data_IF_967124035631
#
_entry.id   IF_967124035631
#
_cell.length_a   1.000
_cell.length_b   1.000
_cell.length_c   1.000
_cell.angle_alpha   90.00
_cell.angle_beta   90.00
_cell.angle_gamma   90.00
#
_symmetry.space_group_name_H-M   'P 1'
#
loop_
_entity.id
_entity.type
_entity.pdbx_description
1 polymer ?
#
# COMPACT_ATOMS: atom_id res chain seq x y z
N UNK A 1 -13.12 -5.08 -12.60
CA UNK A 1 -11.17 -5.40 -12.46
C UNK A 1 -10.42 -4.32 -11.73
N UNK A 2 -9.98 -4.27 -10.63
CA UNK A 2 -9.64 -3.59 -9.63
C UNK A 2 -8.39 -2.51 -10.36
N UNK A 3 -8.31 -1.30 -10.80
CA UNK A 3 -7.72 -0.69 -11.28
C UNK A 3 -6.44 -0.81 -10.62
N UNK A 4 -5.40 -1.42 -11.62
CA UNK A 4 -4.25 -1.33 -10.86
C UNK A 4 -3.35 -0.23 -10.83
N UNK A 5 -2.93 -0.10 -9.71
CA UNK A 5 -2.14 1.65 -9.43
C UNK A 5 -0.82 1.00 -10.38
N UNK A 6 -0.50 2.69 -10.51
CA UNK A 6 0.68 3.31 -10.97
C UNK A 6 2.36 2.62 -10.40
N UNK A 7 3.44 2.27 -11.54
CA UNK A 7 4.29 1.98 -10.83
C UNK A 7 5.53 2.93 -11.53
N UNK A 8 5.98 3.84 -9.74
CA UNK A 8 6.60 4.96 -10.00
C UNK A 8 8.19 5.38 -10.13
N UNK A 9 8.70 4.96 -10.86
CA UNK A 9 10.62 5.03 -10.40
C UNK A 9 11.25 6.19 -10.62
N UNK A 10 11.57 6.68 -8.86
CA UNK A 10 12.55 7.64 -8.96
C UNK A 10 13.76 7.40 -8.80
N UNK A 11 14.39 8.79 -8.30
CA UNK A 11 15.99 8.49 -8.23
C UNK A 11 16.94 9.29 -8.90
N UNK A 12 18.27 9.48 -8.82
CA UNK A 12 19.64 10.31 -9.51
C UNK A 12 19.12 10.40 -11.15
N UNK A 13 19.60 10.90 -12.01
CA UNK A 13 19.79 10.38 -13.53
C UNK A 13 20.77 9.55 -13.46
N UNK A 14 20.90 8.57 -14.54
CA UNK A 14 22.05 7.57 -15.03
C UNK A 14 21.98 6.42 -13.66
N UNK A 15 20.58 6.42 -13.07
CA UNK A 15 20.58 4.99 -12.06
C UNK A 15 19.79 4.04 -12.51
N UNK A 16 19.14 4.49 -14.28
CA UNK A 16 18.61 3.26 -14.47
C UNK A 16 17.60 2.97 -14.88
N UNK A 17 16.42 4.26 -14.29
CA UNK A 17 15.11 4.24 -14.44
C UNK A 17 14.43 3.86 -15.64
N UNK A 18 14.83 4.62 -16.76
CA UNK A 18 13.89 4.18 -18.24
C UNK A 18 14.62 3.06 -18.44
N UNK A 19 15.65 2.56 -18.07
CA UNK A 19 16.16 0.68 -18.79
C UNK A 19 15.45 -0.18 -17.96
N UNK A 20 15.36 0.44 -16.21
CA UNK A 20 14.54 -0.76 -15.46
C UNK A 20 12.61 -0.81 -16.18
N UNK A 21 12.66 0.09 -15.81
CA UNK A 21 10.86 0.97 -16.39
C UNK A 21 10.63 -0.15 -17.16
N UNK A 22 11.39 0.64 -19.00
CA UNK A 22 10.86 0.04 -19.88
C UNK A 22 10.85 -2.03 -19.88
N UNK A 23 12.32 -2.57 -19.06
CA UNK A 23 11.75 -3.98 -18.58
C UNK A 23 10.62 -4.08 -18.11
N UNK A 24 10.20 -3.53 -16.97
CA UNK A 24 8.82 -3.17 -15.99
C UNK A 24 8.05 -3.35 -16.57
N UNK A 25 7.41 -2.89 -17.43
CA UNK A 25 6.53 -2.18 -18.19
C UNK A 25 6.40 -3.41 -19.39
N UNK A 26 7.24 -4.23 -19.53
CA UNK A 26 7.32 -5.01 -20.80
C UNK A 26 6.67 -7.11 -20.53
N UNK A 27 7.60 -6.55 -18.43
CA UNK A 27 6.39 -7.89 -18.02
C UNK A 27 5.77 -7.85 -17.44
N UNK A 28 4.76 -6.59 -17.04
CA UNK A 28 3.50 -6.66 -16.78
C UNK A 28 2.84 -6.45 -18.08
N UNK A 29 3.49 -6.20 -19.22
CA UNK A 29 2.10 -6.21 -20.48
C UNK A 29 1.54 -4.68 -20.21
N UNK A 30 2.70 -3.51 -19.41
CA UNK A 30 1.66 -2.55 -19.07
C UNK A 30 2.59 -1.11 -20.06
N UNK A 31 1.53 -0.01 -20.25
CA UNK A 31 2.42 1.13 -20.99
C UNK A 31 3.58 1.98 -20.05
N UNK A 32 4.88 1.87 -20.57
CA UNK A 32 5.78 2.58 -20.17
C UNK A 32 5.80 4.36 -20.38
N UNK A 33 6.29 5.13 -19.73
CA UNK A 33 6.27 6.78 -20.04
C UNK A 33 7.36 7.09 -19.09
N UNK A 34 8.29 7.76 -19.46
CA UNK A 34 9.56 8.50 -19.19
C UNK A 34 8.99 10.22 -19.16
N UNK A 35 8.93 10.65 -17.62
CA UNK A 35 8.76 11.95 -17.92
C UNK A 35 9.30 13.43 -18.66
N UNK A 36 10.52 12.87 -18.38
CA UNK A 36 11.44 13.72 -19.23
C UNK A 36 11.09 13.84 -20.87
N UNK A 37 11.15 12.42 -21.34
CA UNK A 37 11.08 12.14 -22.91
C UNK A 37 9.71 12.67 -23.70
N UNK A 38 8.13 12.81 -22.42
CA UNK A 38 7.49 13.27 -22.62
C UNK A 38 7.35 14.60 -22.62
N UNK A 39 8.07 15.49 -21.77
CA UNK A 39 8.05 16.48 -21.59
C UNK A 39 8.72 17.55 -23.16
N UNK A 40 9.64 16.35 -23.50
CA UNK A 40 10.89 17.27 -24.59
C UNK A 40 9.69 16.84 -25.70
N UNK A 41 8.98 16.04 -25.67
CA UNK A 41 8.05 15.76 -27.10
C UNK A 41 6.60 16.94 -27.17
N UNK A 42 6.34 17.52 -25.69
CA UNK A 42 5.57 18.16 -26.17
C UNK A 42 5.77 19.60 -26.48
N UNK A 43 6.86 20.13 -25.88
CA UNK A 43 8.12 21.48 -26.47
C UNK A 43 8.78 21.39 -27.63
N UNK A 44 8.84 19.88 -28.04
CA UNK A 44 9.87 19.83 -29.10
C UNK A 44 11.15 20.36 -29.12
N UNK A 45 11.90 20.60 -27.77
CA UNK A 45 12.78 21.41 -27.08
C UNK A 45 13.37 20.04 -26.14
N UNK A 46 15.06 19.96 -26.48
CA UNK A 46 15.63 19.11 -25.40
C UNK A 46 15.80 19.85 -23.59
N UNK A 47 15.69 19.49 -22.93
CA UNK A 47 15.64 20.25 -21.39
C UNK A 47 16.47 21.24 -21.58
N UNK A 48 17.72 21.29 -21.88
CA UNK A 48 18.95 22.30 -21.22
C UNK A 48 18.87 22.97 -22.38
N UNK A 49 17.89 23.35 -23.79
CA UNK A 49 17.58 24.32 -24.65
C UNK A 49 16.07 24.91 -23.81
N UNK A 50 15.29 24.01 -23.61
CA UNK A 50 14.30 24.58 -22.66
C UNK A 50 14.66 25.71 -21.67
N UNK A 51 15.65 25.21 -20.83
CA UNK A 51 16.25 26.07 -19.49
C UNK A 51 16.66 27.24 -19.87
N UNK A 52 17.30 27.24 -21.37
CA UNK A 52 18.26 28.55 -22.08
C UNK A 52 17.03 29.42 -22.49
N UNK A 53 16.09 28.87 -22.83
CA UNK A 53 15.22 30.10 -23.72
C UNK A 53 13.68 30.38 -22.16
N UNK A 54 13.64 29.91 -21.40
CA UNK A 54 12.52 29.91 -20.28
C UNK A 54 12.50 29.96 -18.97
N UNK A 55 14.13 29.18 -18.49
CA UNK A 55 14.44 29.37 -17.46
C UNK A 55 13.99 27.86 -16.43
N UNK A 56 14.98 27.24 -15.78
CA UNK A 56 14.58 26.37 -14.73
C UNK A 56 13.11 26.29 -14.48
N UNK A 57 12.67 27.82 -13.73
CA UNK A 57 11.07 27.69 -12.80
C UNK A 57 10.34 27.00 -13.74
N UNK A 58 9.83 27.35 -15.29
CA UNK A 58 8.84 27.21 -15.95
C UNK A 58 9.05 25.95 -16.34
N UNK A 59 10.20 25.14 -16.40
CA UNK A 59 10.28 23.97 -16.69
C UNK A 59 9.70 22.96 -15.75
N UNK A 60 10.16 23.75 -14.23
CA UNK A 60 9.63 22.77 -12.88
C UNK A 60 8.38 23.25 -13.57
N UNK A 61 7.65 23.58 -13.07
CA UNK A 61 6.15 24.40 -13.34
C UNK A 61 5.57 22.97 -14.60
N UNK A 62 5.89 22.71 -15.56
CA UNK A 62 5.31 22.09 -16.21
C UNK A 62 5.79 20.76 -16.34
N UNK A 63 6.95 20.45 -15.79
CA UNK A 63 7.16 18.83 -14.91
C UNK A 63 6.33 18.71 -13.92
N UNK A 64 5.47 19.54 -13.03
CA UNK A 64 4.78 19.22 -11.66
C UNK A 64 3.61 19.51 -12.72
N UNK A 65 2.92 19.99 -13.69
CA UNK A 65 1.91 19.68 -14.51
C UNK A 65 2.01 18.73 -15.03
N UNK A 66 2.68 18.02 -16.07
CA UNK A 66 2.70 16.60 -16.68
C UNK A 66 2.73 15.08 -15.09
N UNK A 67 3.37 15.81 -14.26
CA UNK A 67 3.41 14.55 -13.26
C UNK A 67 2.27 14.28 -12.73
N UNK A 68 1.42 15.89 -12.32
CA UNK A 68 0.08 15.46 -12.18
C UNK A 68 -1.10 14.89 -12.93
N UNK A 69 -0.46 15.19 -14.73
CA UNK A 69 -1.66 14.33 -15.80
C UNK A 69 -1.31 12.83 -15.08
N UNK A 70 0.54 12.34 -15.30
CA UNK A 70 0.52 10.82 -15.19
C UNK A 70 0.02 10.35 -13.90
N UNK A 71 -0.05 10.94 -12.85
CA UNK A 71 -0.11 10.62 -11.46
C UNK A 71 -1.77 10.64 -11.38
N UNK A 72 -2.26 11.06 -11.90
CA UNK A 72 -4.15 11.15 -12.33
C UNK A 72 -4.43 9.79 -13.22
N UNK A 73 -3.89 9.28 -13.71
CA UNK A 73 -3.76 7.74 -14.52
C UNK A 73 -3.75 6.58 -13.58
N UNK A 74 -3.97 5.40 -14.20
CA UNK A 74 -4.16 4.17 -13.37
C UNK A 74 -2.75 3.23 -14.40
N UNK A 75 -2.37 2.18 -13.82
CA UNK A 75 -1.62 1.39 -14.77
C UNK A 75 -0.33 1.58 -15.49
N UNK A 76 0.34 2.49 -15.42
CA UNK A 76 1.61 2.75 -16.18
C UNK A 76 2.46 2.64 -15.19
N UNK A 77 3.96 2.58 -15.83
CA UNK A 77 5.24 2.57 -15.58
C UNK A 77 5.38 3.49 -15.75
N UNK A 78 6.22 4.30 -14.69
CA UNK A 78 6.54 5.70 -15.17
C UNK A 78 7.95 6.36 -14.29
N UNK A 79 8.58 6.26 -15.63
CA UNK A 79 10.31 6.67 -14.96
C UNK A 79 10.10 8.44 -14.73
N UNK A 80 10.36 8.90 -13.80
CA UNK A 80 10.71 10.50 -13.82
C UNK A 80 12.07 11.18 -13.76
N UNK A 81 11.73 12.56 -14.08
CA UNK A 81 12.89 13.15 -14.03
C UNK A 81 13.91 13.34 -12.59
N UNK A 82 15.19 13.59 -12.38
CA UNK A 82 15.67 13.20 -11.25
C UNK A 82 15.68 14.51 -10.19
N UNK A 83 14.94 15.54 -10.95
CA UNK A 83 14.31 16.75 -10.15
C UNK A 83 13.32 16.41 -9.75
N UNK A 84 11.90 15.43 -9.76
CA UNK A 84 10.85 15.38 -9.83
C UNK A 84 10.70 15.08 -8.18
N UNK A 85 11.37 14.43 -7.54
CA UNK A 85 10.99 14.32 -6.09
C UNK A 85 11.04 15.39 -5.15
N UNK A 86 12.00 16.49 -5.75
CA UNK A 86 12.09 17.56 -4.88
C UNK A 86 11.28 18.24 -4.61
N UNK A 87 9.62 18.28 -5.12
CA UNK A 87 8.86 19.16 -5.18
C UNK A 87 7.59 17.78 -4.22
N UNK A 88 7.26 18.92 -3.53
CA UNK A 88 6.30 17.49 -2.51
C UNK A 88 4.96 17.36 -2.98
N UNK A 89 4.32 18.47 -4.11
CA UNK A 89 3.75 18.15 -4.90
C UNK A 89 3.49 17.41 -6.13
N UNK A 90 4.92 17.21 -6.40
CA UNK A 90 5.13 16.55 -7.26
C UNK A 90 4.89 14.62 -6.95
N UNK A 91 5.53 14.64 -5.48
CA UNK A 91 5.39 13.12 -4.54
C UNK A 91 3.53 13.13 -4.22
N UNK A 92 3.17 13.93 -4.23
CA UNK A 92 1.51 13.83 -3.65
C UNK A 92 1.11 13.07 -4.64
N UNK A 93 1.10 14.32 -6.06
CA UNK A 93 0.67 13.56 -6.92
C UNK A 93 0.61 12.41 -7.62
N UNK A 94 2.15 11.80 -7.57
CA UNK A 94 2.22 10.28 -8.12
C UNK A 94 1.89 9.53 -7.43
N UNK A 95 1.93 9.97 -6.12
CA UNK A 95 1.13 8.91 -4.71
C UNK A 95 -0.22 8.36 -4.86
N UNK A 96 -0.87 9.32 -5.54
CA UNK A 96 -2.20 9.38 -5.49
C UNK A 96 -2.51 8.24 -6.12
N UNK A 97 -2.21 7.47 -7.05
CA UNK A 97 -2.62 6.64 -7.79
C UNK A 97 -0.97 5.18 -8.21
N UNK A 98 0.30 5.39 -7.44
CA UNK A 98 0.91 5.28 -7.72
C UNK A 98 1.63 5.08 -6.21
N UNK A 99 2.66 3.50 -6.84
CA UNK A 99 3.91 3.26 -5.39
C UNK A 99 4.74 3.96 -5.96
N UNK A 100 6.28 4.38 -5.36
CA UNK A 100 7.50 5.17 -5.73
C UNK A 100 8.36 4.29 -5.25
N UNK A 101 9.14 3.64 -6.31
CA UNK A 101 10.08 3.18 -6.08
C UNK A 101 11.32 4.03 -6.05
N UNK A 102 12.30 4.07 -4.99
CA UNK A 102 13.94 4.96 -5.33
C UNK A 102 14.75 3.70 -5.71
N UNK A 103 14.97 3.77 -7.03
CA UNK A 103 16.70 3.23 -7.21
C UNK A 103 17.33 3.93 -7.08
N UNK A 104 18.28 3.27 -5.63
CA UNK A 104 19.58 3.74 -4.66
C UNK A 104 20.89 3.19 -5.19
N UNK A 105 21.11 4.10 -6.43
CA UNK A 105 22.10 3.60 -7.04
C UNK A 105 23.60 4.24 -6.61
N UNK A 106 24.68 3.77 -6.19
CA UNK A 106 25.79 4.57 -5.66
C UNK A 106 25.82 5.13 -6.84
N UNK A 107 26.26 6.60 -6.32
CA UNK A 107 26.40 8.04 -6.77
C UNK A 107 27.49 7.78 -7.25
N UNK A 108 28.71 7.41 -7.15
CA UNK A 108 29.93 7.35 -7.54
C UNK A 108 29.81 6.45 -9.14
N UNK A 109 29.47 5.19 -8.35
CA UNK A 109 28.91 3.92 -9.84
C UNK A 109 28.55 4.72 -10.80
N UNK A 110 27.36 5.46 -10.63
CA UNK A 110 26.36 6.22 -11.81
C UNK A 110 27.73 7.45 -12.28
N UNK A 111 28.61 7.92 -12.04
CA UNK A 111 29.32 8.78 -12.74
C UNK A 111 29.95 8.14 -13.19
N UNK A 112 31.16 6.85 -12.93
CA UNK A 112 32.05 6.11 -13.40
C UNK A 112 31.32 5.14 -14.77
N UNK A 113 30.28 5.02 -15.11
CA UNK A 113 29.72 4.24 -15.64
C UNK A 113 29.58 5.03 -17.23
N UNK A 114 29.92 6.56 -17.00
CA UNK A 114 29.61 6.92 -17.89
C UNK A 114 28.42 7.51 -18.66
N UNK A 115 27.28 6.99 -18.13
CA UNK A 115 26.33 7.04 -18.35
C UNK A 115 25.41 8.40 -18.16
N UNK A 116 25.97 9.34 -17.65
CA UNK A 116 25.59 10.83 -17.28
C UNK A 116 26.51 11.95 -18.27
N UNK A 117 27.50 11.39 -18.93
CA UNK A 117 28.31 12.26 -19.20
C UNK A 117 27.89 13.29 -20.80
N UNK A 118 26.86 13.04 -20.95
CA UNK A 118 26.23 13.93 -21.71
C UNK A 118 25.05 15.20 -20.97
N UNK A 119 25.25 15.17 -19.85
CA UNK A 119 24.41 15.62 -18.74
C UNK A 119 25.36 17.06 -18.04
N UNK A 120 24.42 18.35 -18.12
CA UNK A 120 25.00 19.10 -18.00
C UNK A 120 25.73 19.23 -16.33
N UNK A 121 24.97 18.30 -15.11
CA UNK A 121 25.70 18.21 -14.17
C UNK A 121 26.38 17.57 -13.84
N UNK A 122 27.04 16.27 -14.50
CA UNK A 122 28.04 15.47 -14.41
C UNK A 122 29.21 16.30 -15.39
N UNK A 123 28.77 17.20 -16.28
CA UNK A 123 30.19 18.21 -16.70
C UNK A 123 30.75 18.89 -15.95
N UNK A 124 30.42 19.34 -14.46
CA UNK A 124 30.58 20.16 -13.28
C UNK A 124 31.85 19.20 -12.43
N UNK A 125 31.88 17.89 -12.88
CA UNK A 125 32.84 16.89 -12.37
C UNK A 125 32.12 15.85 -11.73
N UNK A 126 33.18 14.92 -10.64
CA UNK A 126 32.58 13.64 -9.95
C UNK A 126 32.41 14.64 -8.45
N UNK A 127 32.80 15.63 -7.94
CA UNK A 127 32.12 15.62 -6.60
C UNK A 127 31.18 17.05 -6.52
N UNK A 128 31.09 17.50 -7.62
CA UNK A 128 30.20 18.15 -8.06
C UNK A 128 28.47 17.48 -8.13
N UNK A 129 28.85 16.12 -8.53
CA UNK A 129 27.94 15.14 -8.81
C UNK A 129 27.33 14.57 -7.33
N UNK A 130 28.39 14.42 -6.64
CA UNK A 130 28.55 13.33 -5.48
C UNK A 130 27.84 14.64 -4.29
N UNK A 131 27.89 15.74 -4.49
CA UNK A 131 27.30 16.70 -3.61
C UNK A 131 25.52 16.99 -4.02
N UNK A 132 25.77 17.22 -5.05
CA UNK A 132 24.39 17.09 -5.68
C UNK A 132 23.36 15.86 -5.65
N UNK A 133 23.80 14.53 -5.11
CA UNK A 133 23.25 13.61 -5.39
C UNK A 133 22.98 12.74 -3.42
N UNK A 134 24.05 13.95 -2.64
CA UNK A 134 24.05 13.92 -1.48
C UNK A 134 22.88 15.17 -0.31
N UNK A 135 22.60 16.38 -1.19
CA UNK A 135 21.74 17.29 -1.27
C UNK A 135 20.08 16.75 -1.44
N UNK A 136 20.31 16.19 -2.35
CA UNK A 136 18.82 14.97 -2.75
C UNK A 136 18.60 13.66 -1.93
N UNK A 137 19.32 12.86 -1.68
CA UNK A 137 19.14 11.68 -1.26
C UNK A 137 18.21 11.67 0.16
N UNK A 138 17.74 12.96 0.53
CA UNK A 138 17.11 13.27 1.89
C UNK A 138 15.59 12.86 1.19
N UNK A 139 15.53 13.81 0.02
CA UNK A 139 14.06 14.18 -0.70
C UNK A 139 13.58 12.98 -1.47
N UNK A 140 14.68 12.00 -1.54
CA UNK A 140 14.30 10.86 -2.60
C UNK A 140 13.70 9.40 -1.44
N UNK A 141 14.83 9.58 -0.25
CA UNK A 141 13.93 8.74 1.14
C UNK A 141 12.96 9.25 1.40
N UNK A 142 12.55 10.31 1.33
CA UNK A 142 10.96 10.93 2.20
C UNK A 142 9.90 10.92 0.91
N UNK A 143 9.94 10.27 -0.40
CA UNK A 143 9.01 10.22 -1.80
C UNK A 143 9.30 8.90 -1.56
N UNK A 144 9.96 7.73 -1.17
CA UNK A 144 10.52 6.98 -1.80
C UNK A 144 8.99 5.98 -0.44
N UNK A 145 8.38 4.92 -0.71
CA UNK A 145 7.26 4.20 -0.34
C UNK A 145 8.05 3.12 -0.44
N UNK A 146 8.90 2.40 -1.43
CA UNK A 146 10.05 1.18 -1.83
C UNK A 146 11.75 1.29 -2.31
N UNK A 147 12.36 1.43 -1.44
CA UNK A 147 13.85 1.55 -1.61
C UNK A 147 14.59 0.24 -2.29
N UNK A 148 15.17 0.41 -3.17
CA UNK A 148 15.81 -0.54 -3.91
C UNK A 148 17.10 -0.68 -3.91
N UNK A 149 18.03 -2.03 -3.60
CA UNK A 149 18.85 -1.76 -3.22
C UNK A 149 19.87 -2.84 -4.17
N UNK A 150 19.62 -3.75 -5.32
CA UNK A 150 20.01 -4.52 -6.15
C UNK A 150 19.94 -3.58 -7.66
N UNK A 151 21.07 -3.53 -7.49
CA UNK A 151 21.66 -2.84 -8.89
C UNK A 151 22.82 -3.66 -9.71
N UNK A 152 23.03 -4.72 -9.31
CA UNK A 152 23.88 -5.68 -9.99
C UNK A 152 23.30 -5.93 -11.72
N UNK A 153 22.22 -5.77 -12.10
CA UNK A 153 21.56 -5.71 -13.45
C UNK A 153 20.21 -5.05 -13.08
N UNK A 154 20.12 -4.44 -14.49
CA UNK A 154 18.65 -4.18 -15.05
C UNK A 154 17.61 -5.11 -14.41
N UNK A 155 17.87 -6.25 -14.90
CA UNK A 155 16.94 -7.47 -14.61
C UNK A 155 16.89 -7.78 -13.08
N UNK A 156 17.80 -7.62 -12.11
CA UNK A 156 17.76 -8.25 -10.88
C UNK A 156 16.97 -7.13 -10.69
N UNK A 157 17.20 -5.89 -10.44
CA UNK A 157 16.48 -4.15 -10.21
C UNK A 157 15.19 -4.59 -9.94
N UNK A 158 14.69 -4.72 -11.50
CA UNK A 158 13.46 -5.13 -11.84
C UNK A 158 12.39 -6.36 -11.05
N UNK A 159 13.95 -7.49 -11.01
CA UNK A 159 12.95 -8.89 -10.20
C UNK A 159 12.71 -8.54 -8.72
N UNK A 160 13.90 -6.87 -8.37
CA UNK A 160 13.43 -7.40 -6.84
C UNK A 160 12.05 -6.21 -6.49
N UNK A 161 11.89 -5.17 -7.81
CA UNK A 161 10.90 -4.06 -7.76
C UNK A 161 9.53 -5.56 -7.39
N UNK A 162 9.48 -6.33 -8.95
CA UNK A 162 8.61 -7.18 -8.99
C UNK A 162 8.14 -8.01 -7.31
N UNK A 163 9.38 -8.71 -6.57
CA UNK A 163 8.91 -8.97 -5.33
C UNK A 163 8.41 -7.93 -4.76
N UNK A 164 8.64 -6.73 -4.67
CA UNK A 164 8.36 -5.99 -3.72
C UNK A 164 6.36 -5.55 -4.26
N UNK A 165 6.66 -5.76 -5.29
CA UNK A 165 5.06 -5.50 -5.63
C UNK A 165 4.11 -6.72 -5.47
N UNK A 166 4.53 -8.33 -5.27
CA UNK A 166 3.75 -9.10 -4.72
C UNK A 166 3.67 -9.19 -3.04
N UNK A 167 4.69 -8.54 -2.47
CA UNK A 167 4.67 -8.46 -1.33
C UNK A 167 3.55 -7.66 -0.53
N UNK A 168 2.50 -8.41 0.13
CA UNK A 168 1.05 -7.58 0.46
C UNK A 168 1.41 -6.43 1.36
N UNK A 169 0.92 -5.63 0.63
CA UNK A 169 1.06 -4.10 1.77
C UNK A 169 0.20 -4.28 3.12
N UNK A 170 -0.32 -4.63 3.17
CA UNK A 170 -1.07 -4.85 4.13
C UNK A 170 -1.24 -6.52 4.46
N UNK A 171 -1.44 -7.06 6.13
CA UNK A 171 -1.70 -8.23 6.54
C UNK A 171 -3.12 -8.51 7.75
N UNK A 172 -3.50 -8.66 7.30
CA UNK A 172 -5.31 -8.53 8.37
C UNK A 172 -5.31 -10.17 8.93
N UNK A 173 -5.15 -10.34 10.35
CA UNK A 173 -5.61 -11.43 11.22
C UNK A 173 -7.41 -11.17 11.08
N UNK A 174 -7.83 -12.35 10.57
CA UNK A 174 -9.51 -12.89 10.87
C UNK A 174 -9.90 -13.41 11.85
N UNK A 175 -10.13 -13.23 13.06
CA UNK A 175 -10.52 -13.79 13.82
C UNK A 175 -12.12 -13.91 14.44
N UNK A 176 -12.36 -15.61 14.40
CA UNK A 176 -14.06 -16.10 14.57
C UNK A 176 -13.99 -16.95 15.90
N UNK A 177 -14.78 -16.43 17.02
CA UNK A 177 -15.47 -17.15 18.29
C UNK A 177 -16.23 -18.54 17.72
N UNK A 178 -16.94 -18.72 18.97
CA UNK A 178 -16.99 -20.19 18.79
C UNK A 178 -18.45 -20.04 18.06
N UNK A 179 -18.81 -21.44 17.38
CA UNK A 179 -19.69 -21.61 16.06
C UNK A 179 -19.66 -21.14 15.18
N UNK A 180 -18.24 -20.24 14.84
CA UNK A 180 -18.59 -19.37 13.14
C UNK A 180 -18.69 -20.74 12.18
N UNK A 181 -17.74 -21.72 12.95
CA UNK A 181 -17.00 -22.65 11.59
C UNK A 181 -18.59 -23.58 11.28
N UNK A 182 -20.18 -23.18 12.00
CA UNK A 182 -21.03 -23.95 11.73
C UNK A 182 -21.77 -22.85 11.10
N UNK A 183 -21.61 -22.45 10.50
CA UNK A 183 -22.37 -20.58 9.21
C UNK A 183 -22.99 -21.80 8.20
N UNK A 184 -23.74 -21.06 8.11
CA UNK A 184 -25.11 -22.40 6.28
C UNK A 184 -25.02 -23.52 7.11
N UNK A 185 -25.72 -24.26 8.26
CA UNK A 185 -25.49 -24.71 8.75
C UNK A 185 -26.75 -24.85 10.13
N UNK A 186 -26.61 -24.05 10.96
CA UNK A 186 -27.27 -24.18 11.99
C UNK A 186 -28.03 -22.74 11.58
N UNK A 187 -29.75 -22.34 12.03
CA UNK A 187 -30.49 -21.50 12.06
C UNK A 187 -30.15 -20.69 10.53
N UNK A 188 -30.18 -21.18 9.56
CA UNK A 188 -30.62 -20.21 8.18
C UNK A 188 -31.30 -18.78 8.31
N UNK A 189 -32.25 -19.08 8.61
CA UNK A 189 -32.97 -18.00 8.96
C UNK A 189 -32.46 -16.54 9.12
N UNK A 190 -31.30 -16.92 10.01
CA UNK A 190 -31.01 -15.30 11.03
C UNK A 190 -29.42 -15.14 10.18
N UNK A 191 -28.30 -16.55 9.69
CA UNK A 191 -27.26 -16.60 9.52
C UNK A 191 -26.98 -16.53 7.94
N UNK A 192 -27.98 -17.18 7.33
CA UNK A 192 -27.76 -17.09 6.16
C UNK A 192 -27.85 -18.79 5.58
N UNK A 193 -27.89 -18.36 4.38
CA UNK A 193 -27.34 -20.15 3.93
C UNK A 193 -25.62 -20.29 3.18
N UNK A 194 -24.68 -19.13 3.85
CA UNK A 194 -23.22 -18.90 3.35
C UNK A 194 -22.97 -19.59 4.44
N UNK A 195 -21.52 -20.15 3.75
CA UNK A 195 -20.74 -21.50 5.37
C UNK A 195 -19.49 -20.59 5.37
N UNK A 196 -18.90 -21.20 6.35
CA UNK A 196 -17.26 -20.38 6.88
C UNK A 196 -16.52 -20.26 5.85
N UNK A 197 -16.36 -21.57 4.59
CA UNK A 197 -15.59 -21.72 3.92
C UNK A 197 -15.83 -20.36 2.73
N UNK A 198 -17.17 -20.13 2.72
CA UNK A 198 -16.99 -18.64 1.84
C UNK A 198 -17.20 -17.67 2.52
N UNK A 199 -16.72 -17.42 3.74
CA UNK A 199 -16.74 -16.22 4.40
C UNK A 199 -15.27 -15.56 4.00
N UNK A 200 -14.19 -17.14 4.14
CA UNK A 200 -13.11 -17.46 4.27
C UNK A 200 -12.35 -16.54 2.90
N UNK A 201 -13.11 -17.23 1.90
CA UNK A 201 -12.72 -16.93 0.40
C UNK A 201 -12.90 -15.53 -0.03
N UNK A 202 -14.70 -15.22 0.56
CA UNK A 202 -15.07 -13.73 0.02
C UNK A 202 -14.04 -12.69 0.81
N UNK A 203 -13.29 -12.90 2.20
CA UNK A 203 -12.47 -11.79 2.47
C UNK A 203 -10.89 -11.96 2.32
N UNK A 204 -10.49 -13.14 1.84
CA UNK A 204 -9.09 -13.21 0.71
C UNK A 204 -8.87 -13.04 -0.23
N UNK A 205 -10.36 -12.89 -1.15
CA UNK A 205 -10.33 -11.94 -2.29
C UNK A 205 -10.50 -10.57 -2.50
N UNK A 206 -11.26 -10.26 -1.50
CA UNK A 206 -10.99 -9.31 -1.09
C UNK A 206 -9.62 -8.54 -0.46
N UNK A 207 -8.84 -8.92 -0.20
CA UNK A 207 -7.77 -8.67 0.69
C UNK A 207 -7.05 -8.32 -0.80
N UNK A 208 -6.90 -9.65 -1.65
CA UNK A 208 -6.35 -9.65 -3.16
C UNK A 208 -6.46 -8.74 -3.37
N UNK A 209 -7.28 -8.06 -3.69
CA UNK A 209 -8.24 -6.96 -4.86
C UNK A 209 -7.57 -5.66 -4.36
N UNK A 210 -7.53 -5.81 -3.26
CA UNK A 210 -6.53 -4.68 -2.39
C UNK A 210 -5.02 -4.50 -2.14
N UNK A 211 -4.49 -5.42 -2.55
CA UNK A 211 -2.95 -5.65 -2.61
C UNK A 211 -2.47 -5.94 -1.15
N UNK A 212 -3.64 -6.90 -0.20
CA UNK A 212 -3.11 -7.39 1.08
C UNK A 212 -3.61 -8.63 1.25
N UNK A 213 -3.35 -8.73 2.22
CA UNK A 213 -3.19 -10.95 2.96
C UNK A 213 -4.22 -10.61 3.56
N UNK A 214 -5.09 -11.71 4.02
CA UNK A 214 -6.32 -12.38 5.57
C UNK A 214 -5.70 -13.33 5.15
N UNK A 215 -5.44 -13.64 6.91
CA UNK A 215 -5.58 -15.35 7.38
C UNK A 215 -6.95 -15.35 8.24
N UNK A 216 -7.62 -16.33 7.90
CA UNK A 216 -8.50 -16.40 8.84
C UNK A 216 -8.57 -17.86 9.84
N UNK A 217 -8.45 -17.33 10.57
CA UNK A 217 -8.89 -18.40 12.14
C UNK A 217 -9.91 -18.08 13.04
N UNK A 218 -10.85 -19.35 13.18
CA UNK A 218 -11.75 -19.87 14.41
C UNK A 218 -11.33 -20.72 14.95
N UNK A 219 -11.83 -20.87 16.59
CA UNK A 219 -11.44 -21.54 17.28
C UNK A 219 -13.17 -21.18 18.75
N UNK A 220 -13.48 -22.37 19.03
CA UNK A 220 -14.31 -22.79 19.80
C UNK A 220 -13.83 -22.86 21.78
N UNK A 221 -12.18 -22.60 21.10
CA UNK A 221 -11.64 -22.04 22.29
C UNK A 221 -11.46 -20.75 22.75
N UNK A 222 -11.60 -20.08 24.11
CA UNK A 222 -11.18 -18.74 24.46
C UNK A 222 -9.51 -18.63 24.03
N UNK A 223 -8.83 -19.12 24.71
CA UNK A 223 -7.24 -19.17 25.03
C UNK A 223 -6.49 -19.78 23.54
N UNK A 224 -7.38 -20.41 22.37
CA UNK A 224 -6.58 -20.50 20.97
C UNK A 224 -6.70 -18.92 20.31
N UNK A 225 -8.02 -17.73 20.85
CA UNK A 225 -8.44 -16.63 19.97
C UNK A 225 -7.61 -15.55 21.07
N UNK A 226 -6.61 -15.52 22.16
CA UNK A 226 -5.62 -15.25 23.16
C UNK A 226 -4.75 -14.88 22.36
N UNK A 227 -3.99 -16.48 22.67
CA UNK A 227 -2.98 -16.59 21.41
C UNK A 227 -2.64 -16.16 20.39
N UNK A 228 -3.51 -16.20 19.53
CA UNK A 228 -3.75 -15.88 18.24
C UNK A 228 -4.03 -14.17 18.21
N UNK A 229 -3.80 -13.43 19.03
CA UNK A 229 -4.15 -11.93 19.14
C UNK A 229 -2.92 -11.49 19.54
N UNK A 230 -1.94 -12.65 20.71
CA UNK A 230 -0.73 -12.21 21.25
C UNK A 230 0.46 -12.09 19.86
N UNK A 231 0.18 -13.25 19.00
CA UNK A 231 0.80 -13.39 18.25
C UNK A 231 0.90 -12.52 16.99
N UNK A 232 -0.49 -11.38 17.04
CA UNK A 232 -0.63 -10.71 15.90
C UNK A 232 0.49 -9.59 15.88
N UNK A 233 1.15 -9.25 17.00
CA UNK A 233 1.72 -8.26 16.79
C UNK A 233 3.34 -8.48 16.53
N UNK A 234 3.42 -7.37 15.56
CA UNK A 234 4.68 -6.93 14.62
C UNK A 234 4.36 -8.08 13.40
N UNK A 235 3.26 -8.87 13.36
CA UNK A 235 3.25 -9.78 12.33
C UNK A 235 2.13 -9.05 11.38
N UNK A 236 0.80 -8.64 11.83
CA UNK A 236 -0.59 -8.09 11.17
C UNK A 236 -0.54 -6.15 11.29
N UNK A 237 -1.57 -6.24 10.65
CA UNK A 237 -1.49 -4.70 10.87
C UNK A 237 -2.85 -4.60 11.07
N UNK A 238 -3.35 -5.26 11.26
CA UNK A 238 -5.11 -4.98 11.73
C UNK A 238 -5.74 -6.26 11.85
N UNK A 239 -6.86 -6.46 12.86
CA UNK A 239 -7.36 -7.28 13.59
C UNK A 239 -8.84 -7.38 13.51
N UNK A 240 -9.52 -8.44 12.08
CA UNK A 240 -11.09 -8.12 12.26
C UNK A 240 -11.51 -9.09 12.96
N UNK A 241 -12.10 -9.12 14.12
CA UNK A 241 -12.93 -9.95 14.87
C UNK A 241 -14.08 -10.24 15.60
N UNK A 242 -14.70 -11.41 14.98
CA UNK A 242 -16.45 -11.76 15.58
C UNK A 242 -15.78 -12.46 16.91
N UNK A 243 -16.19 -12.17 18.03
CA UNK A 243 -15.89 -12.74 19.04
C UNK A 243 -17.08 -14.17 19.41
N UNK A 244 -18.16 -14.09 18.45
CA UNK A 244 -19.19 -14.92 18.66
C UNK A 244 -20.20 -14.66 20.29
N UNK A 245 -20.18 -15.66 20.82
CA UNK A 245 -20.97 -15.67 22.31
C UNK A 245 -19.87 -14.43 23.10
N UNK A 246 -18.50 -15.03 23.01
CA UNK A 246 -17.36 -14.25 23.76
C UNK A 246 -17.72 -12.38 23.84
N UNK A 247 -18.36 -12.17 22.86
CA UNK A 247 -18.51 -10.87 23.25
C UNK A 247 -19.45 -10.31 24.22
N UNK A 248 -20.06 -11.02 25.13
CA UNK A 248 -20.78 -10.83 25.96
C UNK A 248 -20.26 -10.85 27.23
N UNK A 249 -18.87 -11.84 27.71
CA UNK A 249 -18.27 -12.23 28.52
C UNK A 249 -16.84 -12.25 28.66
N UNK A 250 -16.18 -12.69 27.64
CA UNK A 250 -14.77 -12.37 27.61
C UNK A 250 -13.73 -11.22 27.75
N UNK A 251 -13.34 -11.15 29.13
CA UNK A 251 -12.59 -9.53 29.72
C UNK A 251 -11.38 -9.84 29.32
N UNK A 252 -11.22 -11.90 29.11
CA UNK A 252 -10.14 -12.11 28.70
C UNK A 252 -9.53 -11.76 27.47
N UNK A 253 -10.37 -11.31 26.32
CA UNK A 253 -10.03 -11.51 25.20
C UNK A 253 -10.22 -9.91 24.70
N UNK A 254 -10.88 -8.62 25.77
CA UNK A 254 -10.83 -7.20 25.93
C UNK A 254 -9.59 -6.91 26.06
N UNK A 255 -8.68 -7.88 27.24
CA UNK A 255 -7.85 -7.39 28.17
C UNK A 255 -6.19 -8.04 27.14
N UNK A 256 -6.76 -8.98 26.23
CA UNK A 256 -5.48 -9.38 24.83
C UNK A 256 -5.65 -8.69 23.94
N UNK A 257 -6.68 -7.88 23.19
CA UNK A 257 -6.60 -6.81 22.94
C UNK A 257 -5.50 -5.78 22.98
N UNK A 258 -6.02 -5.46 24.35
CA UNK A 258 -5.28 -4.19 24.90
C UNK A 258 -3.58 -4.60 24.50
N UNK A 259 -3.44 -5.66 24.72
CA UNK A 259 -2.02 -5.73 25.68
C UNK A 259 -0.94 -5.80 24.05
N UNK A 260 -1.70 -6.03 22.69
CA UNK A 260 -0.84 -5.56 21.37
C UNK A 260 -1.36 -4.34 21.06
N UNK A 261 0.01 -3.89 20.28
CA UNK A 261 -0.19 -2.80 19.36
C UNK A 261 -1.17 -2.60 18.11
N UNK A 262 -1.57 -4.09 17.98
CA UNK A 262 -2.52 -3.99 16.28
C UNK A 262 -3.96 -3.80 16.53
N UNK A 263 -4.56 -2.32 15.91
CA UNK A 263 -5.62 -2.44 15.74
C UNK A 263 -6.73 -2.94 15.12
N UNK A 264 -7.88 -3.36 16.38
CA UNK A 264 -9.15 -4.12 16.01
C UNK A 264 -10.28 -3.84 15.66
N UNK A 265 -10.78 -3.99 15.04
CA UNK A 265 -12.52 -3.88 15.01
C UNK A 265 -13.08 -5.52 14.97
N UNK A 266 -14.14 -4.79 15.98
CA UNK A 266 -15.25 -5.91 16.08
C UNK A 266 -16.36 -6.15 14.93
N UNK A 267 -16.68 -7.14 14.30
CA UNK A 267 -17.83 -7.37 13.51
C UNK A 267 -18.83 -8.49 13.82
N UNK A 268 -20.22 -8.11 14.15
CA UNK A 268 -20.97 -9.33 14.00
C UNK A 268 -22.06 -9.68 12.84
N UNK A 269 -22.33 -10.45 12.50
CA UNK A 269 -23.18 -10.98 10.85
C UNK A 269 -24.68 -10.41 11.06
N UNK A 270 -25.19 -10.39 12.49
CA UNK A 270 -26.07 -10.21 12.93
C UNK A 270 -26.56 -8.81 13.99
N UNK A 271 -27.70 -7.98 13.81
CA UNK A 271 -27.84 -7.53 15.30
C UNK A 271 -27.58 -7.75 16.61
N UNK A 272 -27.05 -6.96 17.42
CA UNK A 272 -27.13 -7.79 18.80
C UNK A 272 -27.89 -7.39 19.45
N UNK A 273 -28.39 -6.09 19.70
CA UNK A 273 -29.37 -5.61 20.26
C UNK A 273 -31.09 -6.06 19.70
N UNK A 274 -31.20 -6.52 18.77
CA UNK A 274 -32.59 -7.18 18.17
C UNK A 274 -32.46 -9.18 18.99
N UNK A 275 -31.75 -9.22 19.64
CA UNK A 275 -31.19 -10.31 20.72
C UNK A 275 -31.64 -10.52 21.92
N UNK A 276 -31.69 -11.20 22.68
CA UNK A 276 -31.91 -11.46 23.91
C UNK A 276 -31.17 -10.02 25.17
N UNK A 277 -31.58 -9.88 26.14
CA UNK A 277 -31.23 -9.22 26.92
C UNK A 277 -29.73 -9.26 27.22
N UNK A 278 -29.10 -10.35 27.98
CA UNK A 278 -27.91 -10.82 27.43
C UNK A 278 -26.84 -10.48 27.13
N UNK A 279 -27.39 -10.61 25.59
CA UNK A 279 -26.40 -10.50 24.55
C UNK A 279 -26.25 -8.86 23.88
N UNK A 280 -26.96 -7.73 24.42
CA UNK A 280 -26.74 -6.29 24.35
C UNK A 280 -25.54 -6.08 24.57
N UNK A 281 -24.64 -6.28 25.42
CA UNK A 281 -23.28 -4.99 26.21
C UNK A 281 -21.84 -6.41 25.27
N UNK A 282 -21.35 -6.04 24.52
CA UNK A 282 -20.11 -6.09 23.80
C UNK A 282 -19.32 -5.80 24.71
N UNK A 283 -18.39 -6.36 25.89
CA UNK A 283 -17.21 -6.20 26.62
C UNK A 283 -16.27 -6.44 26.10
N UNK A 284 -16.02 -6.98 24.77
CA UNK A 284 -14.50 -6.82 24.21
C UNK A 284 -14.51 -5.14 23.22
N UNK A 285 -15.83 -4.62 22.95
CA UNK A 285 -16.01 -3.56 21.74
C UNK A 285 -15.08 -2.16 22.30
N UNK A 286 -14.69 -2.06 23.79
CA UNK A 286 -13.87 -1.16 23.97
C UNK A 286 -12.55 -1.54 23.90
N UNK A 287 -11.85 -2.69 23.41
CA UNK A 287 -10.86 -2.75 22.98
C UNK A 287 -10.47 -2.36 21.66
N UNK A 288 -11.51 -2.32 20.77
CA UNK A 288 -11.63 -2.17 19.33
C UNK A 288 -11.33 -0.81 18.83
N UNK A 289 -11.31 -0.31 17.63
CA UNK A 289 -11.15 0.73 17.05
C UNK A 289 -12.89 1.65 16.56
N UNK A 290 -13.35 0.06 16.09
CA UNK A 290 -15.06 -0.18 15.77
C UNK A 290 -15.70 -1.51 16.15
N UNK A 291 -17.22 -0.92 16.11
CA UNK A 291 -18.31 -2.20 16.06
C UNK A 291 -18.58 -1.79 14.97
N UNK A 292 -19.01 -3.12 14.02
CA UNK A 292 -19.93 -3.23 13.02
C UNK A 292 -20.59 -4.67 13.12
N UNK A 293 -22.36 -4.03 12.90
CA UNK A 293 -23.21 -5.16 13.42
C UNK A 293 -24.52 -5.38 12.57
N UNK A 294 -24.58 -6.47 11.67
CA UNK A 294 -26.07 -6.46 10.94
C UNK A 294 -25.64 -6.36 9.88
N UNK A 295 -24.70 -5.91 9.28
CA UNK A 295 -23.99 -5.93 7.78
C UNK A 295 -23.69 -7.42 7.45
N UNK A 296 -24.21 -8.48 7.92
CA UNK A 296 -23.91 -9.88 7.47
C UNK A 296 -22.39 -10.24 6.95
N UNK A 297 -22.18 -10.96 6.11
CA UNK A 297 -20.22 -11.12 5.65
C UNK A 297 -19.94 -9.80 5.48
N UNK A 298 -20.45 -9.59 5.11
CA UNK A 298 -19.99 -7.74 4.55
C UNK A 298 -19.47 -6.86 5.77
N UNK A 299 -19.89 -6.93 6.23
CA UNK A 299 -19.45 -6.53 8.05
C UNK A 299 -17.76 -6.74 7.88
N UNK A 300 -17.16 -7.81 7.39
CA UNK A 300 -15.68 -8.01 7.37
C UNK A 300 -15.06 -7.43 6.96
N UNK A 301 -15.72 -7.08 5.18
CA UNK A 301 -15.06 -6.13 4.03
C UNK A 301 -14.88 -4.77 4.57
N UNK A 302 -15.79 -4.28 4.88
CA UNK A 302 -16.65 -2.86 5.59
C UNK A 302 -15.63 -2.49 6.30
N UNK A 303 -15.02 -3.98 7.27
CA UNK A 303 -14.07 -3.16 8.29
C UNK A 303 -12.16 -3.24 8.21
N UNK A 304 -12.20 -3.94 7.42
CA UNK A 304 -10.84 -4.05 6.43
C UNK A 304 -11.04 -2.59 5.38
N UNK A 305 -11.89 -2.50 4.60
CA UNK A 305 -11.56 -1.14 4.05
C UNK A 305 -12.16 0.14 4.51
N UNK A 306 -12.11 0.18 6.27
CA UNK A 306 -11.98 1.14 7.02
C UNK A 306 -10.51 1.29 7.26
N UNK A 307 -9.89 0.42 7.85
CA UNK A 307 -8.87 0.25 8.41
C UNK A 307 -7.60 0.72 6.80
N UNK A 308 -8.10 0.10 5.56
CA UNK A 308 -7.35 0.59 4.27
C UNK A 308 -7.13 2.01 3.77
N UNK A 309 -8.85 2.90 3.95
CA UNK A 309 -8.40 3.93 3.38
C UNK A 309 -7.73 5.20 4.66
N UNK A 310 -7.55 4.27 5.93
CA UNK A 310 -7.50 5.53 6.75
C UNK A 310 -8.44 6.20 7.71
N UNK A 311 -9.30 5.96 7.87
CA UNK A 311 -10.89 6.84 8.21
C UNK A 311 -10.82 6.57 9.41
N UNK A 312 -10.69 7.83 10.08
CA UNK A 312 -11.07 8.17 11.26
C UNK A 312 -12.89 7.57 12.12
N UNK A 313 -12.60 6.69 12.81
CA UNK A 313 -14.17 6.06 13.11
C UNK A 313 -15.34 6.64 13.55
N UNK A 314 -16.27 6.84 13.09
CA UNK A 314 -17.56 6.75 12.94
C UNK A 314 -18.58 6.01 13.38
N UNK A 315 -18.77 6.33 14.89
CA UNK A 315 -20.12 4.91 14.99
C UNK A 315 -21.33 4.64 13.54
N UNK A 316 -21.80 3.79 13.28
CA UNK A 316 -22.88 3.30 12.57
C UNK A 316 -23.66 4.13 13.86
N UNK A 317 -24.69 4.63 13.38
CA UNK A 317 -26.25 5.02 14.59
C UNK A 317 -26.95 4.26 13.71
#
# INVERSE_FOLDING_TARGET
MAAMGNIVLIGMMGCGKTTCGQLLAQRLARPFVDSDQLIAGYTGQSIPQFFATHGEEAFRQLESQVLQELGAQTGLVIATGGGAPLRQANVEALRRNGTLFFLHRPAQEIYRSGCVSDRPLAQEGEEAFLNTFQRRLPAYRAAADEVILDFSSPQATVEEILRRLEEPAMRFLILNGPNLNLLGKREPEVYGAQTYAHLCQLITDHAQAHHAQATCYQSNHEGDLIDQIHQADGVYDAIIINPGAYTHYSYAILDALKAVDVPAYEVHISHIDQREPFRTVSVTAPACVGQLWGHGLQGYLMAMDYFLEGRQWAPCK
#
